data_IF_121755609928
#
_entry.id   IF_121755609928
#
_cell.length_a   1.000
_cell.length_b   1.000
_cell.length_c   1.000
_cell.angle_alpha   90.00
_cell.angle_beta   90.00
_cell.angle_gamma   90.00
#
_symmetry.space_group_name_H-M   'P 1'
#
loop_
_entity.id
_entity.type
_entity.pdbx_description
1 polymer ?
#
# COMPACT_ATOMS: atom_id res chain seq x y z
N UNK A 1 31.77 7.62 41.34
CA UNK A 1 30.87 8.43 39.86
C UNK A 1 31.08 7.85 38.91
N UNK A 2 31.68 6.19 38.52
CA UNK A 2 30.97 6.16 37.33
C UNK A 2 29.62 4.91 36.96
N UNK A 3 29.01 5.32 37.54
CA UNK A 3 27.46 4.37 37.45
C UNK A 3 26.64 5.77 36.98
N UNK A 4 26.53 6.30 37.13
CA UNK A 4 25.58 7.64 36.55
C UNK A 4 26.19 7.59 35.58
N UNK A 5 27.17 8.12 34.37
CA UNK A 5 27.61 8.22 32.97
C UNK A 5 27.08 6.62 32.32
N UNK A 6 26.82 5.50 32.82
CA UNK A 6 26.55 4.20 32.28
C UNK A 6 24.94 4.48 32.37
N UNK A 7 24.17 4.78 33.34
CA UNK A 7 23.07 5.28 33.13
C UNK A 7 22.27 6.38 31.68
N UNK A 8 23.45 7.39 31.75
CA UNK A 8 22.99 8.23 30.89
C UNK A 8 23.19 7.79 29.57
N UNK A 9 24.52 7.06 29.25
CA UNK A 9 24.41 6.41 28.07
C UNK A 9 23.46 5.39 27.21
N UNK A 10 22.82 4.57 28.31
CA UNK A 10 22.25 3.39 28.20
C UNK A 10 20.82 4.52 28.13
N UNK A 11 20.32 5.46 28.35
CA UNK A 11 18.72 6.46 28.23
C UNK A 11 19.33 6.65 26.84
N UNK A 12 20.07 7.31 26.46
CA UNK A 12 20.42 7.96 25.21
C UNK A 12 20.22 7.02 23.97
N UNK A 13 20.99 5.96 24.18
CA UNK A 13 21.07 4.77 22.73
C UNK A 13 19.91 4.35 22.98
N UNK A 14 18.76 3.98 24.06
CA UNK A 14 17.45 3.84 23.86
C UNK A 14 16.71 4.43 23.60
N UNK A 15 16.61 6.26 23.63
CA UNK A 15 16.26 6.75 23.07
C UNK A 15 16.59 7.16 21.49
N UNK A 16 17.39 6.92 21.21
CA UNK A 16 17.83 7.44 19.71
C UNK A 16 18.23 6.27 19.12
N UNK A 17 17.52 5.34 19.15
CA UNK A 17 16.65 4.24 18.54
C UNK A 17 15.23 4.25 18.00
N UNK A 18 14.63 5.34 18.30
CA UNK A 18 13.04 5.78 17.95
C UNK A 18 13.11 6.33 16.36
N UNK A 19 13.70 6.44 15.85
CA UNK A 19 14.04 6.50 14.29
C UNK A 19 13.10 4.84 13.60
N UNK A 20 11.52 5.06 13.96
CA UNK A 20 11.37 3.74 13.12
C UNK A 20 10.35 4.20 12.26
N UNK A 21 11.04 3.28 11.06
CA UNK A 21 10.72 2.36 10.33
C UNK A 21 8.93 2.53 10.03
N UNK A 22 8.38 4.02 9.99
CA UNK A 22 7.12 4.04 9.33
C UNK A 22 6.56 4.30 7.93
N UNK A 23 7.73 4.26 7.43
CA UNK A 23 7.73 4.19 5.70
C UNK A 23 7.89 3.02 5.12
N UNK A 24 6.77 2.09 4.26
CA UNK A 24 6.68 1.22 3.41
C UNK A 24 6.22 1.32 2.09
N UNK A 25 6.32 0.46 1.51
CA UNK A 25 6.19 0.06 -0.21
C UNK A 25 5.73 -1.19 -0.59
N UNK A 26 4.98 -1.52 -1.21
CA UNK A 26 4.25 -2.36 -1.74
C UNK A 26 3.51 -2.08 -3.17
N UNK A 27 3.35 -3.41 -4.12
CA UNK A 27 2.99 -3.46 -4.85
C UNK A 27 1.93 -4.71 -5.15
N UNK A 28 0.85 -4.77 -6.01
CA UNK A 28 -0.41 -5.79 -5.58
C UNK A 28 -0.55 -6.42 -7.54
N UNK A 29 -0.81 -7.07 -7.68
CA UNK A 29 -1.30 -7.73 -8.78
C UNK A 29 -2.62 -9.08 -8.48
N UNK A 30 -3.68 -8.69 -8.21
CA UNK A 30 -4.34 -9.22 -7.57
C UNK A 30 -5.82 -9.78 -8.19
N UNK A 31 -6.39 -10.36 -8.96
CA UNK A 31 -7.52 -10.79 -9.13
C UNK A 31 -8.74 -10.54 -7.95
N UNK A 32 -9.71 -9.93 -8.13
CA UNK A 32 -10.68 -9.78 -7.26
C UNK A 32 -11.17 -11.01 -6.93
N UNK A 33 -11.04 -12.14 -7.68
CA UNK A 33 -11.58 -13.55 -7.19
C UNK A 33 -10.46 -14.17 -6.14
N UNK A 34 -9.19 -14.27 -5.90
CA UNK A 34 -8.55 -14.54 -4.95
C UNK A 34 -8.47 -14.14 -3.84
N UNK A 35 -9.29 -12.72 -3.41
CA UNK A 35 -9.51 -12.99 -2.29
C UNK A 35 -10.25 -13.34 -1.37
N UNK A 36 -9.38 -13.74 -0.16
CA UNK A 36 -10.40 -14.72 0.72
C UNK A 36 -11.96 -13.93 0.91
N UNK A 37 -12.95 -14.81 0.76
CA UNK A 37 -14.36 -14.35 1.37
C UNK A 37 -14.23 -13.63 2.65
N UNK A 38 -13.65 -14.05 3.71
CA UNK A 38 -13.65 -13.24 4.96
C UNK A 38 -12.88 -12.00 5.07
N UNK A 39 -11.85 -11.53 4.25
CA UNK A 39 -11.05 -10.61 3.77
C UNK A 39 -11.60 -9.37 2.83
N UNK A 40 -12.67 -9.67 2.30
CA UNK A 40 -13.49 -9.16 1.44
C UNK A 40 -14.03 -7.95 0.95
N UNK A 41 -14.45 -7.60 2.51
CA UNK A 41 -15.43 -6.56 3.23
C UNK A 41 -14.21 -5.52 3.72
N UNK A 42 -13.54 -6.15 4.88
CA UNK A 42 -12.30 -5.11 4.93
C UNK A 42 -11.05 -4.83 4.22
N UNK A 43 -10.87 -5.54 2.74
CA UNK A 43 -10.24 -5.01 1.51
C UNK A 43 -11.12 -3.80 0.89
N UNK A 44 -12.17 -4.05 0.70
CA UNK A 44 -13.33 -3.15 0.68
C UNK A 44 -12.97 -1.50 0.68
N UNK A 45 -13.20 -1.58 1.98
CA UNK A 45 -13.16 -0.43 3.08
C UNK A 45 -11.77 0.09 2.68
N UNK A 46 -10.88 -1.13 3.28
CA UNK A 46 -9.56 -0.35 2.82
C UNK A 46 -9.07 0.38 1.30
N UNK A 47 -9.55 -0.56 0.18
CA UNK A 47 -9.78 0.40 -1.52
C UNK A 47 -10.21 1.86 -1.04
N UNK A 48 -11.33 2.04 -0.25
CA UNK A 48 -11.68 3.26 0.20
C UNK A 48 -10.76 4.25 0.45
N UNK A 49 -10.27 3.56 1.62
CA UNK A 49 -9.28 4.43 2.65
C UNK A 49 -8.19 4.76 1.30
N UNK A 50 -7.71 3.82 0.22
CA UNK A 50 -6.60 4.26 -0.46
C UNK A 50 -7.16 5.41 -1.58
N UNK A 51 -8.35 5.54 -1.75
CA UNK A 51 -9.04 6.79 -2.63
C UNK A 51 -9.72 5.83 -3.72
N UNK A 52 -10.27 4.75 -3.53
CA UNK A 52 -11.48 4.08 -4.28
C UNK A 52 -12.57 5.02 -4.07
N UNK A 53 -13.75 4.87 -4.79
CA UNK A 53 -15.02 5.27 -5.18
C UNK A 53 -15.76 4.89 -4.17
N UNK A 54 -16.38 5.42 -2.93
CA UNK A 54 -17.07 5.21 -2.01
C UNK A 54 -18.21 3.94 -2.00
N UNK A 55 -18.70 4.02 -3.48
CA UNK A 55 -19.38 2.41 -3.91
C UNK A 55 -19.14 1.40 -3.85
N UNK A 56 -17.78 1.48 -4.00
CA UNK A 56 -16.48 0.03 -3.78
C UNK A 56 -16.99 -1.00 -2.48
N UNK A 57 -17.66 -0.49 -1.72
CA UNK A 57 -17.54 -1.17 -0.41
C UNK A 57 -19.05 -1.99 -0.38
N UNK A 58 -19.84 -1.24 -1.37
CA UNK A 58 -21.46 -2.00 -1.78
C UNK A 58 -21.57 -2.87 -3.43
N UNK A 59 -19.71 -3.20 -3.22
CA UNK A 59 -19.99 -3.75 -4.81
C UNK A 59 -20.34 -5.53 -4.64
N UNK A 60 -21.33 -5.99 -5.50
CA UNK A 60 -21.60 -7.38 -5.51
C UNK A 60 -20.14 -7.74 -5.76
N UNK A 61 -19.79 -8.48 -4.49
CA UNK A 61 -18.32 -9.59 -5.04
C UNK A 61 -18.84 -10.75 -5.89
N UNK A 62 -19.81 -10.56 -6.66
CA UNK A 62 -20.02 -11.64 -7.80
C UNK A 62 -19.41 -12.58 -8.68
N UNK A 63 -19.35 -13.14 -9.25
CA UNK A 63 -18.59 -13.84 -10.43
C UNK A 63 -18.19 -12.98 -11.28
N UNK A 64 -18.87 -11.96 -11.98
CA UNK A 64 -18.46 -10.72 -12.51
C UNK A 64 -17.28 -9.78 -12.34
N UNK A 65 -16.84 -10.12 -11.69
CA UNK A 65 -15.96 -9.31 -10.98
C UNK A 65 -14.15 -10.70 -10.69
N UNK A 66 -14.88 -11.69 -11.10
CA UNK A 66 -13.96 -12.76 -11.46
C UNK A 66 -12.35 -12.00 -12.31
N UNK A 67 -13.22 -11.14 -13.16
CA UNK A 67 -12.34 -10.85 -14.62
C UNK A 67 -11.46 -9.62 -14.27
N UNK A 68 -11.78 -9.01 -12.70
CA UNK A 68 -11.16 -7.54 -12.58
C UNK A 68 -10.02 -7.54 -11.75
N UNK A 69 -8.88 -6.90 -12.02
CA UNK A 69 -7.57 -7.33 -11.16
C UNK A 69 -7.98 -5.59 -10.82
N UNK A 70 -6.89 -6.20 -9.39
CA UNK A 70 -6.43 -4.87 -8.70
C UNK A 70 -5.23 -4.55 -9.06
N UNK A 71 -4.36 -3.38 -9.31
CA UNK A 71 -3.19 -3.13 -9.99
C UNK A 71 -2.39 -2.25 -9.69
N UNK A 72 -1.65 -2.31 -8.58
CA UNK A 72 -1.49 -1.11 -8.22
C UNK A 72 -0.13 -1.22 -7.57
N UNK A 73 0.81 0.07 -7.24
CA UNK A 73 2.05 0.44 -6.04
C UNK A 73 1.46 1.55 -5.24
N UNK A 74 1.17 1.15 -3.72
CA UNK A 74 1.29 2.24 -2.74
C UNK A 74 2.60 2.42 -2.30
N UNK A 75 3.42 3.71 -1.71
CA UNK A 75 3.85 3.55 -0.79
C UNK A 75 3.02 5.02 0.61
N UNK A 76 3.52 4.35 1.49
CA UNK A 76 2.82 4.88 3.08
C UNK A 76 4.09 5.12 4.02
N UNK A 77 3.29 6.30 4.68
CA UNK A 77 3.61 6.39 6.15
C UNK A 77 2.85 6.27 7.31
N UNK A 78 3.03 5.49 8.50
CA UNK A 78 2.60 4.80 9.12
C UNK A 78 2.16 5.88 10.26
N UNK A 79 3.66 6.91 10.46
CA UNK A 79 3.89 7.19 12.08
C UNK A 79 3.19 8.74 11.91
N UNK A 80 3.11 9.62 10.48
CA UNK A 80 2.87 10.67 10.24
C UNK A 80 3.12 11.93 8.80
N UNK A 81 2.66 12.60 9.18
CA UNK A 81 2.76 14.04 7.64
C UNK A 81 4.12 14.05 7.29
N UNK A 82 4.57 13.35 7.58
CA UNK A 82 6.61 14.24 7.34
C UNK A 82 6.67 13.98 5.92
N UNK A 83 6.45 12.89 5.00
CA UNK A 83 7.06 12.92 4.17
C UNK A 83 6.02 13.23 2.69
N UNK A 84 6.45 13.74 1.96
CA UNK A 84 5.40 13.70 0.96
C UNK A 84 6.48 12.35 -0.12
N UNK A 85 5.29 11.67 -0.60
CA UNK A 85 5.10 10.20 -0.91
C UNK A 85 5.00 10.00 -2.24
N UNK A 86 5.60 9.32 -3.42
CA UNK A 86 5.33 8.77 -4.75
C UNK A 86 5.78 7.79 -4.80
N UNK A 87 4.42 7.22 -6.00
CA UNK A 87 4.70 5.83 -6.01
C UNK A 87 4.91 5.73 -7.67
N UNK A 88 5.00 4.94 -8.44
CA UNK A 88 4.64 4.11 -9.86
C UNK A 88 4.51 3.23 -9.84
N UNK A 89 3.61 2.83 -10.78
CA UNK A 89 3.01 1.39 -10.95
C UNK A 89 3.16 0.70 -12.69
N UNK A 90 4.16 -0.27 -12.95
CA UNK A 90 4.27 -0.38 -13.93
C UNK A 90 3.38 -1.70 -13.93
N UNK A 91 2.60 -1.63 -14.99
CA UNK A 91 2.05 -2.74 -15.36
C UNK A 91 2.48 -4.32 -16.02
N UNK A 92 2.51 -5.33 -16.18
CA UNK A 92 3.48 -6.55 -17.16
C UNK A 92 2.33 -7.27 -17.50
N UNK A 93 1.49 -7.39 -18.82
CA UNK A 93 1.16 -8.39 -19.49
C UNK A 93 1.41 -9.99 -19.91
N UNK A 94 1.41 -10.77 -19.84
CA UNK A 94 2.05 -11.89 -20.40
C UNK A 94 1.30 -11.93 -21.71
N UNK A 95 2.35 -12.02 -22.70
CA UNK A 95 1.75 -12.49 -24.03
C UNK A 95 2.48 -13.90 -24.79
N UNK A 96 0.96 -14.86 -24.36
CA UNK A 96 1.24 -16.15 -24.33
C UNK A 96 2.28 -16.63 -26.23
N UNK A 97 2.03 -15.88 -27.03
CA UNK A 97 2.34 -15.64 -28.42
C UNK A 97 4.19 -15.83 -28.74
N UNK A 98 4.60 -14.84 -27.52
CA UNK A 98 5.85 -14.58 -27.49
C UNK A 98 6.16 -15.32 -25.58
N UNK A 99 5.96 -15.89 -25.36
CA UNK A 99 6.20 -16.72 -24.58
C UNK A 99 6.74 -15.44 -22.77
N UNK A 100 6.88 -14.45 -23.21
CA UNK A 100 6.85 -13.50 -22.18
C UNK A 100 6.42 -12.55 -21.60
N UNK A 101 6.20 -11.38 -20.44
CA UNK A 101 5.53 -10.53 -19.82
C UNK A 101 6.45 -9.40 -20.90
N UNK A 102 5.48 -8.47 -21.09
CA UNK A 102 5.28 -7.52 -21.92
C UNK A 102 5.31 -6.15 -21.59
N UNK A 103 5.98 -4.90 -21.47
CA UNK A 103 5.89 -3.74 -20.29
C UNK A 103 4.38 -3.29 -21.31
N UNK A 104 3.46 -2.91 -20.05
CA UNK A 104 2.05 -2.47 -20.70
C UNK A 104 1.67 -0.77 -19.78
N UNK A 105 0.81 -0.54 -19.30
CA UNK A 105 0.59 0.53 -19.38
C UNK A 105 1.77 1.51 -17.55
N UNK A 106 2.14 2.43 -17.70
CA UNK A 106 3.33 2.81 -16.13
C UNK A 106 2.12 3.98 -15.95
N UNK A 107 1.39 3.70 -14.28
CA UNK A 107 0.58 4.69 -13.79
C UNK A 107 1.84 5.40 -12.26
N UNK A 108 1.44 6.76 -12.01
CA UNK A 108 2.03 7.82 -11.48
C UNK A 108 0.66 8.01 -10.12
N UNK A 109 1.06 8.12 -9.19
CA UNK A 109 0.89 9.52 -7.94
C UNK A 109 1.12 10.56 -8.37
N UNK A 110 0.37 11.11 -7.71
CA UNK A 110 0.84 12.80 -7.71
C UNK A 110 1.75 12.49 -6.07
N UNK A 111 2.61 13.59 -5.91
CA UNK A 111 3.37 13.41 -5.02
C UNK A 111 2.14 14.00 -3.65
N UNK A 112 2.17 13.08 -2.54
CA UNK A 112 1.19 13.60 -1.70
C UNK A 112 1.79 13.20 -0.22
N UNK A 113 1.02 13.77 0.58
CA UNK A 113 1.36 13.56 2.32
C UNK A 113 -0.50 13.81 2.81
N UNK A 114 -1.22 12.61 2.30
CA UNK A 114 -2.82 12.66 2.55
C UNK A 114 -3.46 12.05 3.61
N UNK A 115 -3.55 12.86 4.33
CA UNK A 115 -4.62 11.94 5.59
C UNK A 115 -5.65 11.02 4.98
N UNK A 116 -6.39 9.83 5.57
CA UNK A 116 -7.60 9.60 5.28
C UNK A 116 -8.30 10.35 5.57
N UNK A 117 -9.73 11.01 5.72
CA UNK A 117 -10.92 11.07 6.65
C UNK A 117 -11.34 10.50 8.19
N UNK A 118 -11.95 11.49 8.70
CA UNK A 118 -11.90 10.87 10.57
C UNK A 118 -13.24 10.21 10.42
N UNK A 119 -14.00 9.85 9.30
CA UNK A 119 -15.27 9.18 9.13
C UNK A 119 -14.82 7.05 8.66
N UNK A 120 -13.56 7.74 8.19
CA UNK A 120 -12.71 6.11 7.92
C UNK A 120 -12.29 6.02 9.08
N UNK A 121 -11.20 6.47 9.68
CA UNK A 121 -10.20 6.19 10.84
C UNK A 121 -11.60 5.63 12.27
N UNK A 122 -12.74 5.76 11.96
CA UNK A 122 -13.80 5.26 13.12
C UNK A 122 -14.61 4.15 12.59
N UNK A 123 -14.01 3.58 11.32
CA UNK A 123 -14.74 2.43 10.85
C UNK A 123 -14.30 1.21 11.80
N UNK A 124 -15.45 0.82 12.30
CA UNK A 124 -15.18 -0.03 13.72
C UNK A 124 -14.67 -1.59 12.52
N UNK A 125 -14.75 -1.60 11.66
CA UNK A 125 -13.97 -2.52 10.61
C UNK A 125 -12.69 -2.31 10.25
N UNK A 126 -12.18 -1.04 10.42
CA UNK A 126 -10.75 -0.87 10.08
C UNK A 126 -10.12 -0.87 11.43
N UNK A 127 -10.28 -1.32 12.77
CA UNK A 127 -10.03 -1.49 13.63
C UNK A 127 -8.75 -2.47 13.78
N UNK A 128 -8.70 -3.64 13.02
CA UNK A 128 -7.53 -4.68 12.57
C UNK A 128 -6.72 -3.88 12.26
N UNK A 129 -6.80 -2.95 11.27
CA UNK A 129 -5.76 -2.25 10.27
C UNK A 129 -5.21 -1.59 11.12
N UNK A 130 -5.77 -0.47 12.07
CA UNK A 130 -5.85 0.54 12.56
C UNK A 130 -4.73 0.44 13.80
N UNK A 131 -5.09 -0.60 14.77
CA UNK A 131 -4.88 -1.24 15.55
C UNK A 131 -3.23 -1.77 15.13
N UNK A 132 -3.06 -2.09 14.13
CA UNK A 132 -1.50 -2.91 13.96
C UNK A 132 -0.48 -1.48 13.31
N UNK A 133 -1.20 -0.82 12.59
CA UNK A 133 -0.68 0.44 11.77
C UNK A 133 -0.65 2.00 11.86
N UNK A 134 -1.64 2.47 12.38
CA UNK A 134 -1.52 4.04 13.06
C UNK A 134 -2.73 4.33 11.87
N UNK A 135 -1.63 6.31 12.17
CA UNK A 135 -2.70 6.92 11.06
C UNK A 135 -1.76 6.45 9.86
N UNK A 136 -2.77 6.31 8.91
CA UNK A 136 -1.98 6.01 7.29
C UNK A 136 -1.75 7.27 6.69
N UNK A 137 -0.38 7.55 6.17
CA UNK A 137 -0.37 8.70 4.69
C UNK A 137 0.22 8.03 3.38
N UNK A 138 -0.37 7.97 2.17
CA UNK A 138 -0.24 7.07 1.53
C UNK A 138 -0.41 7.66 -0.20
N UNK A 139 0.81 7.33 -1.04
CA UNK A 139 0.80 7.99 -2.37
C UNK A 139 0.56 6.46 -3.11
N UNK A 140 -0.85 6.21 -3.85
CA UNK A 140 -1.13 5.50 -4.84
C UNK A 140 -0.98 5.42 -6.09
N UNK A 141 -0.30 4.82 -6.88
CA UNK A 141 -0.24 4.77 -8.34
C UNK A 141 -1.08 3.43 -8.64
N UNK A 142 -2.16 3.26 -9.38
CA UNK A 142 -3.48 2.98 -9.83
C UNK A 142 -4.49 3.24 -10.61
N UNK A 143 -5.52 2.72 -10.81
CA UNK A 143 -6.64 2.22 -11.79
C UNK A 143 -7.24 3.69 -10.70
N UNK A 144 -8.43 4.66 -10.86
CA UNK A 144 -8.91 5.95 -9.90
C UNK A 144 -10.23 4.56 -9.27
N UNK A 145 -10.63 3.54 -9.95
CA UNK A 145 -11.32 3.46 -9.58
C UNK A 145 -11.09 1.83 -8.83
N UNK A 146 -9.78 1.58 -8.51
CA UNK A 146 -9.13 0.40 -8.15
C UNK A 146 -8.71 -0.63 -9.07
N UNK A 147 -9.83 -1.16 -9.74
CA UNK A 147 -10.07 -2.41 -11.04
C UNK A 147 -9.95 -1.93 -11.79
N UNK A 148 -8.81 -2.71 -12.69
CA UNK A 148 -8.96 -2.82 -14.11
C UNK A 148 -9.71 -4.20 -14.94
N UNK A 149 -10.48 -3.78 -15.70
CA UNK A 149 -10.57 -5.29 -16.66
C UNK A 149 -9.84 -5.80 -17.39
N UNK A 150 -9.13 -6.81 -17.16
CA UNK A 150 -8.09 -7.43 -17.94
C UNK A 150 -8.66 -8.79 -18.27
N UNK A 151 -8.72 -9.11 -19.58
CA UNK A 151 -8.74 -10.30 -20.40
C UNK A 151 -7.44 -11.17 -20.76
N UNK A 152 -7.18 -12.01 -19.90
CA UNK A 152 -5.58 -12.88 -19.74
C UNK A 152 -5.38 -13.48 -18.58
N UNK A 153 -4.22 -14.30 -18.31
CA UNK A 153 -4.24 -15.12 -17.54
C UNK A 153 -3.19 -14.59 -16.46
N UNK A 154 -2.45 -14.01 -16.21
CA UNK A 154 -1.62 -13.05 -15.66
C UNK A 154 -0.95 -11.72 -15.74
N UNK A 155 -1.18 -10.91 -14.78
CA UNK A 155 -0.93 -9.42 -14.45
C UNK A 155 0.63 -9.35 -13.60
N UNK A 156 1.31 -8.91 -13.49
CA UNK A 156 2.49 -8.50 -12.56
C UNK A 156 2.91 -6.86 -12.97
N UNK A 157 3.20 -6.55 -11.75
CA UNK A 157 3.13 -5.38 -11.19
C UNK A 157 4.66 -5.30 -10.65
N UNK A 158 5.05 -3.72 -11.23
CA UNK A 158 6.87 -3.30 -10.86
C UNK A 158 6.13 -1.70 -10.10
N UNK A 159 6.67 -2.00 -8.73
CA UNK A 159 6.59 -0.51 -7.90
C UNK A 159 7.93 0.02 -7.71
N UNK A 160 8.02 1.49 -7.91
CA UNK A 160 8.99 2.10 -8.03
C UNK A 160 8.23 3.54 -6.89
N UNK A 161 9.43 3.65 -6.15
CA UNK A 161 8.75 4.45 -4.65
C UNK A 161 9.29 5.34 -4.41
N UNK A 162 9.11 6.89 -4.13
CA UNK A 162 10.19 7.69 -3.22
C UNK A 162 9.64 8.43 -2.04
N UNK A 163 10.34 8.68 -1.45
CA UNK A 163 9.76 10.13 -0.71
C UNK A 163 10.97 11.55 -1.17
N UNK A 164 10.41 12.38 -0.53
CA UNK A 164 10.67 13.60 -0.24
C UNK A 164 10.51 14.17 1.68
N UNK A 165 11.91 14.49 1.88
CA UNK A 165 11.72 14.55 3.48
C UNK A 165 11.97 16.18 3.48
N UNK A 166 10.51 17.02 3.70
CA UNK A 166 11.03 18.43 3.43
C UNK A 166 11.48 19.22 4.91
N UNK A 167 12.51 18.76 5.78
CA UNK A 167 13.16 19.31 6.79
C UNK A 167 14.44 19.21 6.24
N UNK A 168 14.92 18.28 5.87
CA UNK A 168 16.23 18.09 5.26
C UNK A 168 16.23 18.24 3.51
N UNK A 169 15.55 18.73 3.20
CA UNK A 169 14.85 18.99 1.25
C UNK A 169 15.42 17.99 0.77
N UNK A 170 15.65 16.86 1.07
CA UNK A 170 16.50 15.56 0.42
C UNK A 170 14.85 14.57 -0.54
N UNK A 171 15.17 13.83 -1.69
CA UNK A 171 13.90 13.49 -2.39
C UNK A 171 15.42 12.03 -2.44
N UNK A 172 14.47 10.60 -1.69
CA UNK A 172 14.89 9.96 -1.36
C UNK A 172 15.01 8.65 -1.93
N UNK A 173 14.99 7.46 -3.34
CA UNK A 173 14.11 6.14 -3.12
C UNK A 173 14.01 5.19 -2.16
N UNK A 174 12.93 4.81 -2.54
CA UNK A 174 12.55 3.18 -1.17
C UNK A 174 12.96 2.43 -2.10
N UNK A 175 12.57 0.99 -1.36
CA UNK A 175 13.26 -0.07 -2.08
C UNK A 175 11.68 -0.23 -3.33
N UNK A 176 12.29 -0.82 -4.32
CA UNK A 176 11.55 -1.36 -5.78
C UNK A 176 10.74 -2.27 -4.95
N UNK A 177 9.35 -2.23 -5.41
CA UNK A 177 8.32 -3.84 -5.44
C UNK A 177 7.83 -4.56 -6.39
N UNK A 178 7.80 -5.82 -6.28
CA UNK A 178 7.17 -6.61 -7.13
C UNK A 178 6.18 -7.65 -6.93
N UNK A 179 5.09 -7.45 -7.50
CA UNK A 179 3.57 -8.38 -7.35
C UNK A 179 2.99 -9.00 -8.59
N UNK A 180 2.64 -10.25 -8.03
CA UNK A 180 2.33 -11.51 -8.92
C UNK A 180 0.93 -11.60 -8.62
N UNK A 181 0.25 -11.12 -7.13
CA UNK A 181 -0.66 -11.52 -5.78
C UNK A 181 -1.13 -10.75 -5.23
N UNK A 182 -1.93 -11.06 -4.39
CA UNK A 182 -2.91 -9.88 -3.53
C UNK A 182 -2.10 -9.59 -2.29
N UNK A 183 -1.34 -10.30 -1.85
CA UNK A 183 -0.12 -9.50 -0.26
C UNK A 183 -0.66 -9.26 0.32
N UNK A 184 -2.42 -9.47 0.34
CA UNK A 184 -2.61 -8.57 2.10
C UNK A 184 -2.46 -8.75 2.90
N UNK A 185 -1.73 -10.12 3.54
CA UNK A 185 -1.19 -10.63 4.46
C UNK A 185 0.25 -9.34 5.33
N UNK A 186 1.03 -8.61 3.82
CA UNK A 186 1.80 -7.80 4.34
C UNK A 186 1.30 -6.15 4.75
N UNK A 187 -0.19 -6.38 4.77
CA UNK A 187 -0.68 -5.31 5.20
C UNK A 187 -1.87 -5.39 6.48
N UNK A 188 -1.49 -6.69 6.85
CA UNK A 188 -1.92 -7.13 8.01
C UNK A 188 -2.98 -8.09 8.35
N UNK A 189 -3.84 -8.27 7.23
CA UNK A 189 -4.83 -9.29 7.04
C UNK A 189 -4.78 -10.13 6.95
N UNK A 190 -4.59 -10.55 8.48
CA UNK A 190 -4.44 -11.83 8.53
C UNK A 190 -5.94 -13.02 8.77
N UNK A 191 -5.45 -13.85 7.69
CA UNK A 191 -6.78 -14.89 7.64
C UNK A 191 -6.71 -15.72 9.40
N UNK A 192 -7.55 -14.75 9.94
CA UNK A 192 -7.71 -15.87 11.35
C UNK A 192 -8.68 -16.86 11.14
#
# INVERSE_FOLDING_TARGET
>A
MPRLLLAAFVFYCAFASSQANALSQFSRACRFGDIPRALQEPAAVFFVLLGAPANTVNLPWRIEKESHWILESITTDYGAVRYYLFASSTLYRYRPGEGKYVVGETRYSRWAAQRPSDAVLKDSRLQIFLHNRGTLYSARAGHPAIYDVIEGPTARVGGTHWLYDPFIQETRPLAKTKATDCNLAEWGFETR
#
